data_IF_091119461455
#
_entry.id   IF_091119461455
#
_cell.length_a   1.000
_cell.length_b   1.000
_cell.length_c   1.000
_cell.angle_alpha   90.00
_cell.angle_beta   90.00
_cell.angle_gamma   90.00
#
_symmetry.space_group_name_H-M   'P 1'
#
loop_
_entity.id
_entity.type
_entity.pdbx_description
1 polymer ?
#
# COMPACT_ATOMS: atom_id res chain seq x y z
N UNK A 1 -3.65 -13.79 3.87
CA UNK A 1 -4.18 -12.72 4.49
C UNK A 1 -5.27 -12.77 5.26
N UNK A 2 -5.63 -12.03 6.11
CA UNK A 2 -7.41 -11.87 7.37
C UNK A 2 -7.54 -10.24 7.70
N UNK A 3 -9.14 -9.79 7.05
CA UNK A 3 -9.13 -8.83 7.59
C UNK A 3 -10.27 -8.80 8.45
N UNK A 4 -10.62 -7.87 8.92
CA UNK A 4 -11.71 -7.33 10.43
C UNK A 4 -11.85 -6.41 10.18
N UNK A 5 -12.96 -6.00 11.29
CA UNK A 5 -13.64 -4.60 10.83
C UNK A 5 -12.96 -4.26 12.22
N UNK A 6 -11.62 -3.40 12.58
CA UNK A 6 -11.28 -2.37 13.94
C UNK A 6 -12.63 -1.67 14.52
N UNK A 7 -12.92 -0.73 13.42
CA UNK A 7 -13.98 -0.07 13.93
C UNK A 7 -14.80 0.01 12.92
N UNK A 8 -16.20 0.96 13.20
CA UNK A 8 -17.06 1.56 12.16
C UNK A 8 -16.05 2.43 10.96
N UNK A 9 -16.18 2.08 9.84
CA UNK A 9 -15.28 2.42 8.77
C UNK A 9 -13.30 2.31 8.37
N UNK A 10 -13.17 0.96 9.54
CA UNK A 10 -11.35 1.25 9.45
C UNK A 10 -11.88 -0.25 9.75
N UNK A 11 -11.00 -0.80 8.26
CA UNK A 11 -10.44 -2.47 8.13
C UNK A 11 -9.13 -2.46 9.10
N UNK A 12 -8.76 -3.42 9.05
CA UNK A 12 -7.62 -4.25 9.77
C UNK A 12 -7.06 -5.37 8.78
N UNK A 13 -6.36 -5.34 8.56
CA UNK A 13 -5.53 -5.99 7.48
C UNK A 13 -4.10 -6.67 8.17
N UNK A 14 -4.16 -8.47 8.20
CA UNK A 14 -2.88 -8.85 8.39
C UNK A 14 -2.65 -9.67 7.39
N UNK A 15 -1.57 -9.46 6.57
CA UNK A 15 -1.05 -10.19 5.64
C UNK A 15 0.72 -10.79 5.53
N UNK A 16 0.76 -11.85 4.63
CA UNK A 16 2.05 -12.06 5.02
C UNK A 16 2.96 -10.68 3.76
N UNK A 17 3.86 -10.86 3.84
CA UNK A 17 4.71 -9.45 2.98
C UNK A 17 4.80 -9.92 1.67
N UNK A 18 4.70 -11.40 0.95
CA UNK A 18 4.24 -11.11 -0.70
C UNK A 18 2.62 -10.91 -0.62
N UNK A 19 1.80 -11.29 -0.01
CA UNK A 19 0.35 -11.33 -0.57
C UNK A 19 -0.24 -9.36 -0.49
N UNK A 20 0.59 -8.63 0.51
CA UNK A 20 0.68 -7.15 0.45
C UNK A 20 1.07 -6.97 -0.41
N UNK A 21 2.51 -7.27 -1.21
CA UNK A 21 3.07 -7.14 -2.33
C UNK A 21 2.45 -7.25 -3.42
N UNK A 22 1.70 -8.45 -3.38
CA UNK A 22 0.82 -8.48 -4.43
C UNK A 22 -0.55 -7.39 -5.04
N UNK A 23 -0.89 -7.28 -3.58
CA UNK A 23 -2.23 -6.60 -3.72
C UNK A 23 -1.30 -4.73 -3.87
N UNK A 24 -0.54 -3.87 -3.65
CA UNK A 24 0.57 -3.04 -4.01
C UNK A 24 0.49 -3.15 -5.60
N UNK A 25 0.90 -4.56 -5.99
CA UNK A 25 0.92 -4.55 -7.43
C UNK A 25 -0.13 -4.01 -8.24
N UNK A 26 -0.91 -4.92 -7.89
CA UNK A 26 -2.45 -4.75 -8.72
C UNK A 26 -2.96 -3.37 -8.37
N UNK A 27 -3.03 -2.70 -7.11
CA UNK A 27 -3.20 -1.19 -7.11
C UNK A 27 -2.41 -0.30 -7.66
N UNK A 28 -1.19 -0.46 -8.39
CA UNK A 28 -0.33 -0.21 -9.06
C UNK A 28 -0.93 0.05 -10.74
N UNK A 29 -1.40 -1.34 -10.95
CA UNK A 29 -1.60 -1.63 -12.16
C UNK A 29 -2.85 -0.81 -12.52
N UNK A 30 -3.67 -0.90 -11.33
CA UNK A 30 -5.50 -0.03 -11.67
C UNK A 30 -5.07 1.25 -12.17
N UNK A 31 -3.98 2.15 -11.27
CA UNK A 31 -3.47 3.68 -10.93
C UNK A 31 -2.87 3.91 -12.56
N UNK A 32 -2.21 2.73 -12.93
CA UNK A 32 -1.33 3.26 -14.27
C UNK A 32 -2.61 2.53 -15.43
N UNK A 33 -3.08 2.18 -15.20
CA UNK A 33 -3.75 1.36 -16.39
C UNK A 33 -5.08 2.18 -16.61
N UNK A 34 -5.19 3.00 -15.78
CA UNK A 34 -6.70 4.16 -15.58
C UNK A 34 -8.05 3.91 -16.07
N UNK A 35 -7.99 2.45 -15.59
CA UNK A 35 -9.81 2.33 -16.10
C UNK A 35 -10.79 3.03 -16.41
N UNK A 36 -11.62 3.04 -17.58
CA UNK A 36 -12.55 3.90 -17.66
C UNK A 36 -13.54 3.87 -16.89
N UNK A 37 -13.91 2.82 -16.28
CA UNK A 37 -14.98 2.07 -15.20
C UNK A 37 -14.66 2.88 -13.97
N UNK A 38 -13.34 3.72 -13.72
CA UNK A 38 -13.17 3.91 -12.65
C UNK A 38 -13.22 5.22 -12.25
N UNK A 39 -13.68 6.39 -11.96
CA UNK A 39 -13.67 7.59 -11.75
C UNK A 39 -12.44 8.01 -11.32
N UNK A 40 -12.11 9.48 -12.27
CA UNK A 40 -10.82 10.19 -11.79
C UNK A 40 -10.35 10.50 -10.56
N UNK A 41 -11.20 10.64 -9.58
CA UNK A 41 -11.08 10.93 -8.12
C UNK A 41 -10.68 10.12 -7.19
N UNK A 42 -11.24 9.09 -7.70
CA UNK A 42 -10.80 7.13 -7.15
C UNK A 42 -9.76 7.02 -7.57
N UNK A 43 -9.28 7.22 -8.76
CA UNK A 43 -7.82 6.99 -9.08
C UNK A 43 -6.65 7.96 -8.81
N UNK A 44 -6.69 9.05 -8.18
CA UNK A 44 -6.12 10.16 -7.89
C UNK A 44 -6.15 9.73 -6.00
N UNK A 45 -6.66 9.35 -6.04
CA UNK A 45 -6.70 8.79 -4.23
C UNK A 45 -6.38 7.58 -3.97
N UNK A 46 -5.93 6.70 -5.22
CA UNK A 46 -5.54 5.43 -5.03
C UNK A 46 -3.38 6.13 -5.29
N UNK A 47 -3.64 6.43 -6.10
CA UNK A 47 -2.06 7.53 -6.47
C UNK A 47 -1.87 7.92 -4.79
N UNK A 48 -2.55 8.73 -4.10
CA UNK A 48 -2.21 8.86 -2.86
C UNK A 48 -1.53 8.23 -2.04
N UNK A 49 -2.29 7.14 -1.81
CA UNK A 49 -2.80 6.53 -1.01
C UNK A 49 -1.13 5.67 -0.89
N UNK A 50 -0.72 5.19 -2.57
CA UNK A 50 0.79 4.51 -2.79
C UNK A 50 1.68 5.60 -2.63
N UNK A 51 1.51 6.62 -2.43
CA UNK A 51 2.97 7.48 -2.42
C UNK A 51 3.09 7.53 -0.88
N UNK A 52 2.13 7.93 -0.17
CA UNK A 52 1.95 7.64 1.62
C UNK A 52 2.26 5.96 1.92
N UNK A 53 2.18 4.84 1.22
CA UNK A 53 2.91 3.77 0.76
C UNK A 53 4.35 4.24 0.88
N UNK A 54 4.63 4.17 -0.27
CA UNK A 54 6.03 3.71 -0.40
C UNK A 54 7.20 5.10 0.35
N UNK A 55 6.45 6.09 0.39
CA UNK A 55 6.79 6.83 2.37
C UNK A 55 7.35 6.17 3.52
N UNK A 56 6.60 5.61 3.03
CA UNK A 56 6.37 4.66 4.55
C UNK A 56 7.27 3.70 4.63
N UNK A 57 7.41 2.86 3.28
CA UNK A 57 8.14 1.70 2.99
C UNK A 57 9.77 2.07 3.07
N UNK A 58 9.95 3.13 2.08
CA UNK A 58 11.02 3.92 2.62
C UNK A 58 11.68 4.25 3.78
N UNK A 59 11.05 4.41 4.50
CA UNK A 59 11.62 5.02 6.21
C UNK A 59 11.91 3.56 6.92
N UNK A 60 10.78 2.80 6.59
CA UNK A 60 11.20 0.82 7.52
C UNK A 60 12.28 0.66 7.19
N UNK A 61 12.85 0.74 5.58
CA UNK A 61 13.76 0.74 5.04
C UNK A 61 15.23 1.08 5.99
N UNK A 62 15.12 2.24 5.67
CA UNK A 62 16.15 3.06 6.55
C UNK A 62 16.50 2.66 7.96
N UNK A 63 15.12 3.10 8.44
CA UNK A 63 15.24 1.94 10.04
C UNK A 63 15.65 0.42 10.28
N UNK A 64 15.35 -0.16 9.02
CA UNK A 64 15.87 -1.56 9.31
C UNK A 64 17.33 -2.20 8.80
N UNK A 65 18.35 -0.81 8.06
CA UNK A 65 19.77 -0.68 8.28
C UNK A 65 20.46 0.45 9.20
N UNK A 66 20.36 -0.17 10.63
CA UNK A 66 21.24 0.32 11.59
C UNK A 66 22.77 -0.18 10.77
N UNK A 67 24.02 0.66 10.57
CA UNK A 67 25.16 0.79 10.39
C UNK A 67 25.62 -1.16 10.79
N UNK A 68 25.94 -1.51 9.39
CA UNK A 68 26.69 -2.89 9.24
C UNK A 68 28.25 -2.11 9.63
N UNK A 69 28.30 -1.64 10.97
CA UNK A 69 30.09 -0.61 11.20
C UNK A 69 29.75 -1.07 12.80
N UNK A 70 30.48 -2.42 13.01
CA UNK A 70 31.60 -2.88 13.51
C UNK A 70 32.16 -4.27 13.45
#
# INVERSE_FOLDING_TARGET
MHLEWARPGVLSATAHAFEFAALVAAARFVAESAPPEIPTEALEQLRQILHDYDTQALRLREAASPADGA
#
